data_IF_292353964077
#
_entry.id   IF_292353964077
#
_cell.length_a   1.000
_cell.length_b   1.000
_cell.length_c   1.000
_cell.angle_alpha   90.00
_cell.angle_beta   90.00
_cell.angle_gamma   90.00
#
_symmetry.space_group_name_H-M   'P 1'
#
loop_
_entity.id
_entity.type
_entity.pdbx_description
1 polymer ?
#
# COMPACT_ATOMS: atom_id res chain seq x y z
N UNK A 1 -0.62 -22.86 -7.92
CA UNK A 1 -1.04 -20.90 -7.36
C UNK A 1 -0.25 -20.23 -6.27
N UNK A 2 1.13 -19.47 -6.98
CA UNK A 2 1.86 -18.75 -6.70
C UNK A 2 1.49 -17.70 -5.16
N UNK A 3 1.52 -17.83 -4.00
CA UNK A 3 1.13 -17.16 -2.82
C UNK A 3 2.30 -16.23 -2.99
N UNK A 4 2.13 -14.45 -2.63
CA UNK A 4 2.70 -13.70 -2.17
C UNK A 4 3.65 -13.54 -1.04
N UNK A 5 3.89 -15.00 -0.55
CA UNK A 5 4.40 -15.25 0.57
C UNK A 5 5.89 -14.40 0.75
N UNK A 6 6.44 -13.49 -0.22
CA UNK A 6 7.08 -12.94 -0.43
C UNK A 6 6.97 -11.43 -0.55
N UNK A 7 5.84 -10.77 0.43
CA UNK A 7 5.61 -9.47 0.70
C UNK A 7 6.56 -8.68 1.65
N UNK A 8 8.24 -9.45 1.68
CA UNK A 8 8.82 -8.76 2.29
C UNK A 8 9.25 -7.67 1.55
N UNK A 9 9.47 -7.57 0.12
CA UNK A 9 9.99 -6.33 -0.53
C UNK A 9 8.85 -5.29 -0.93
N UNK A 10 7.44 -5.81 0.00
CA UNK A 10 6.74 -4.88 -0.52
C UNK A 10 6.05 -3.81 0.25
N UNK A 11 6.11 -2.53 -0.33
CA UNK A 11 5.86 -1.62 0.49
C UNK A 11 4.64 -0.67 0.16
N UNK A 12 3.81 0.02 1.33
CA UNK A 12 3.07 1.49 1.47
C UNK A 12 3.25 2.30 1.56
N UNK A 13 3.16 3.23 0.91
CA UNK A 13 3.59 4.83 0.75
C UNK A 13 2.15 5.97 0.72
N UNK A 14 2.35 6.35 1.31
CA UNK A 14 1.64 7.95 1.23
C UNK A 14 2.06 9.37 1.48
N UNK A 15 2.22 9.65 -0.01
CA UNK A 15 2.54 11.02 0.29
C UNK A 15 1.45 12.45 1.25
N UNK A 16 2.31 12.82 1.86
CA UNK A 16 1.77 13.92 2.29
C UNK A 16 1.39 15.52 2.26
N UNK A 17 1.91 15.49 1.01
CA UNK A 17 2.21 16.93 0.13
C UNK A 17 1.04 16.66 -0.95
N UNK A 18 0.98 15.56 -1.75
CA UNK A 18 -0.42 15.40 -3.00
C UNK A 18 -1.05 14.61 -2.88
N UNK A 19 -1.25 13.88 -1.20
CA UNK A 19 -2.17 12.82 -1.20
C UNK A 19 -2.06 11.64 -2.13
N UNK A 20 -0.50 11.68 -2.88
CA UNK A 20 0.03 10.12 -3.85
C UNK A 20 -0.18 9.19 -2.70
N UNK A 21 -0.34 8.02 -3.55
CA UNK A 21 -0.75 6.75 -2.27
C UNK A 21 -0.22 5.70 -3.65
N UNK A 22 0.99 4.72 -2.77
CA UNK A 22 1.48 3.60 -3.90
C UNK A 22 1.34 2.17 -2.82
N UNK A 23 1.33 1.33 -3.61
CA UNK A 23 1.64 -0.16 -2.83
C UNK A 23 2.46 -1.06 -4.02
N UNK A 24 3.71 -0.70 -3.99
CA UNK A 24 5.04 -1.29 -4.19
C UNK A 24 5.32 -2.69 -4.09
N UNK A 25 5.60 -3.63 -5.17
CA UNK A 25 6.21 -4.74 -4.70
C UNK A 25 7.58 -4.92 -5.33
N UNK A 26 8.35 -5.03 -4.49
CA UNK A 26 9.80 -5.39 -5.25
C UNK A 26 10.22 -7.19 -5.46
N UNK A 27 10.95 -7.39 -6.78
CA UNK A 27 11.37 -9.13 -6.77
C UNK A 27 12.38 -8.74 -7.80
N UNK A 28 13.43 -9.97 -7.74
CA UNK A 28 14.41 -10.17 -8.57
C UNK A 28 13.99 -10.86 -9.84
N UNK A 29 13.08 -11.72 -9.84
CA UNK A 29 12.25 -12.31 -11.17
C UNK A 29 11.02 -11.35 -11.27
N UNK A 30 11.22 -10.95 -12.95
CA UNK A 30 9.63 -10.35 -13.28
C UNK A 30 8.56 -11.46 -13.24
N UNK A 31 9.11 -12.36 -13.42
CA UNK A 31 7.71 -13.56 -13.65
C UNK A 31 7.18 -13.57 -12.95
N UNK A 32 7.17 -13.53 -11.36
CA UNK A 32 6.69 -13.27 -10.26
C UNK A 32 5.28 -12.53 -10.06
N UNK A 33 6.10 -10.73 -10.65
CA UNK A 33 5.25 -9.83 -10.79
C UNK A 33 3.97 -9.99 -11.78
N UNK A 34 4.47 -10.82 -12.71
CA UNK A 34 3.82 -10.89 -13.84
C UNK A 34 2.69 -11.66 -13.31
N UNK A 35 2.52 -12.56 -12.90
CA UNK A 35 1.54 -13.58 -11.81
C UNK A 35 0.45 -12.55 -11.00
N UNK A 36 1.11 -11.52 -10.21
CA UNK A 36 0.72 -10.99 -9.58
C UNK A 36 -0.12 -9.70 -9.60
N UNK A 37 0.20 -9.00 -10.99
CA UNK A 37 -0.07 -7.80 -11.74
C UNK A 37 -1.07 -7.35 -10.98
N UNK A 38 -1.67 -8.17 -11.33
CA UNK A 38 -3.65 -7.13 -11.35
C UNK A 38 -3.85 -6.34 -11.72
N UNK A 39 -3.24 -5.66 -13.03
CA UNK A 39 -3.88 -4.60 -13.30
C UNK A 39 -2.77 -3.22 -12.56
N UNK A 40 -1.71 -3.62 -12.41
CA UNK A 40 -0.32 -2.94 -11.62
C UNK A 40 0.49 -2.87 -12.58
N UNK A 41 1.57 -1.74 -12.56
CA UNK A 41 2.71 -1.47 -13.83
C UNK A 41 3.73 -2.41 -13.14
N UNK A 42 4.34 -3.06 -14.26
CA UNK A 42 5.99 -3.49 -13.72
C UNK A 42 6.77 -2.91 -14.54
N UNK A 43 7.93 -2.10 -13.85
CA UNK A 43 9.06 -1.72 -14.28
C UNK A 43 10.25 -2.21 -13.69
N UNK A 44 11.19 -2.02 -14.31
CA UNK A 44 12.78 -2.83 -13.92
C UNK A 44 13.46 -1.21 -12.76
N UNK A 45 13.75 -1.39 -11.78
CA UNK A 45 14.45 -0.75 -10.65
C UNK A 45 16.12 -0.66 -10.91
N UNK A 46 16.38 -0.16 -11.00
CA UNK A 46 18.20 -0.01 -11.31
C UNK A 46 18.84 -0.15 -10.27
N UNK A 47 18.22 0.27 -9.33
CA UNK A 47 18.39 0.92 -7.74
C UNK A 47 18.92 -0.13 -7.19
N UNK A 48 18.21 -1.29 -7.21
CA UNK A 48 17.55 -2.39 -6.54
C UNK A 48 18.60 -3.90 -7.32
N UNK A 49 19.09 -3.25 -8.48
CA UNK A 49 18.91 -4.49 -9.97
C UNK A 49 17.66 -5.56 -9.51
N UNK A 50 16.50 -5.29 -9.87
CA UNK A 50 15.58 -5.89 -9.94
C UNK A 50 14.19 -5.16 -10.31
N UNK A 51 12.88 -6.08 -9.93
CA UNK A 51 11.95 -5.46 -11.08
C UNK A 51 10.85 -4.93 -9.49
N UNK A 52 9.59 -3.88 -10.13
CA UNK A 52 8.58 -3.73 -8.72
C UNK A 52 7.62 -3.64 -9.58
N UNK A 53 6.53 -4.11 -8.91
CA UNK A 53 4.95 -4.02 -9.24
C UNK A 53 4.66 -2.90 -8.49
N UNK A 54 3.97 -2.13 -9.05
CA UNK A 54 3.30 -0.55 -8.60
C UNK A 54 1.86 -0.49 -8.95
N UNK A 55 1.28 0.11 -7.98
CA UNK A 55 0.18 0.12 -8.00
C UNK A 55 -0.03 1.60 -7.25
N UNK A 56 -1.17 2.52 -8.19
CA UNK A 56 -1.13 4.05 -7.80
C UNK A 56 -2.66 4.47 -7.73
N UNK A 57 -3.22 3.78 -9.07
CA UNK A 57 -4.79 3.91 -9.27
C UNK A 57 -6.33 3.55 -8.27
N UNK A 58 -6.93 4.27 -8.11
CA UNK A 58 -7.58 4.12 -6.88
C UNK A 58 -8.31 2.16 -6.96
N UNK A 59 -8.65 2.17 -8.11
CA UNK A 59 -9.08 0.44 -8.66
C UNK A 59 -8.40 -0.28 -8.33
N UNK A 60 -7.13 -0.34 -9.16
CA UNK A 60 -5.76 -1.25 -8.87
C UNK A 60 -5.98 -1.31 -7.23
N UNK A 61 -5.60 -0.57 -6.65
CA UNK A 61 -5.04 -0.29 -5.05
C UNK A 61 -6.59 -1.36 -4.25
N UNK A 62 -7.45 -1.30 -4.85
CA UNK A 62 -8.61 -1.83 -4.28
C UNK A 62 -8.64 -3.37 -5.02
N UNK A 63 -8.29 -4.04 -5.68
CA UNK A 63 -7.89 -5.01 -6.60
C UNK A 63 -7.15 -5.35 -5.77
N UNK A 64 -6.05 -4.96 -5.31
CA UNK A 64 -4.93 -5.24 -4.70
C UNK A 64 -4.86 -5.25 -3.38
N UNK A 65 -5.75 -4.57 -2.65
CA UNK A 65 -5.68 -4.92 -1.14
C UNK A 65 -6.98 -5.85 -0.71
N UNK A 66 -7.87 -6.26 -1.45
CA UNK A 66 -8.76 -7.34 -1.34
C UNK A 66 -8.15 -8.72 -1.97
N UNK A 67 -7.19 -8.56 -2.80
CA UNK A 67 -6.21 -9.43 -2.62
C UNK A 67 -5.59 -10.08 -1.31
N UNK A 68 -4.78 -8.89 -0.71
CA UNK A 68 -4.26 -8.95 0.22
C UNK A 68 -5.00 -9.94 1.50
N UNK A 69 -6.50 -9.45 1.47
CA UNK A 69 -7.44 -10.00 2.68
C UNK A 69 -7.35 -11.65 2.19
N UNK A 70 -7.54 -12.17 0.96
CA UNK A 70 -7.46 -13.77 0.73
C UNK A 70 -6.42 -13.77 1.08
N UNK A 71 -4.88 -13.51 0.91
CA UNK A 71 -3.79 -14.12 1.07
C UNK A 71 -2.93 -13.07 2.17
N UNK A 72 -3.04 -13.43 3.42
CA UNK A 72 -2.78 -12.05 4.54
C UNK A 72 -1.00 -11.92 4.02
N UNK A 73 -0.69 -10.99 4.38
CA UNK A 73 0.37 -10.21 4.20
C UNK A 73 1.15 -11.48 6.26
N UNK A 74 2.45 -11.45 6.39
CA UNK A 74 2.71 -12.24 7.40
C UNK A 74 3.83 -10.52 8.28
N UNK A 75 4.19 -9.93 7.71
CA UNK A 75 4.81 -8.92 8.28
C UNK A 75 3.84 -7.76 9.60
N UNK A 76 3.80 -7.70 10.31
CA UNK A 76 2.91 -7.42 11.34
C UNK A 76 2.79 -5.55 10.95
N UNK A 77 3.59 -4.85 10.18
CA UNK A 77 4.05 -3.36 10.43
C UNK A 77 3.32 -3.64 9.13
N UNK A 78 3.00 -4.23 7.94
CA UNK A 78 2.35 -4.18 6.84
C UNK A 78 1.09 -4.72 7.32
N UNK A 79 1.14 -5.17 8.04
CA UNK A 79 -0.64 -6.15 8.60
C UNK A 79 -0.94 -4.82 8.89
N UNK A 80 -0.67 -3.57 9.46
CA UNK A 80 -1.11 -2.27 10.45
C UNK A 80 -0.90 -1.59 9.64
N UNK A 81 -0.41 -1.49 8.26
CA UNK A 81 -0.86 -0.34 7.40
C UNK A 81 -2.07 -0.80 6.42
N UNK A 82 -2.23 -2.05 6.50
CA UNK A 82 -3.36 -2.39 5.74
C UNK A 82 -4.70 -2.30 6.39
N UNK A 83 -4.54 -2.52 8.01
CA UNK A 83 -5.50 -2.42 8.41
C UNK A 83 -5.84 -0.92 8.93
N UNK A 84 -4.98 -0.38 8.84
CA UNK A 84 -4.78 1.41 9.22
C UNK A 84 -4.71 1.36 10.56
N UNK A 85 -4.62 3.17 10.55
CA UNK A 85 -3.96 2.96 12.06
C UNK A 85 -5.64 3.61 13.37
N UNK A 86 -5.30 3.21 14.23
CA UNK A 86 -6.52 3.27 15.44
C UNK A 86 -7.55 1.57 15.59
N UNK A 87 -8.01 1.68 16.87
CA UNK A 87 -8.48 0.36 17.43
C UNK A 87 -9.97 -0.01 16.49
N UNK A 88 -10.10 0.46 14.76
CA UNK A 88 -10.98 -0.25 14.27
C UNK A 88 -11.13 -1.52 13.82
N UNK A 89 -11.89 -2.27 14.83
CA UNK A 89 -11.58 -3.80 14.65
C UNK A 89 -12.23 -4.24 13.16
N UNK A 90 -12.96 -2.97 12.38
CA UNK A 90 -13.04 -3.19 10.97
C UNK A 90 -11.50 -3.34 10.27
N UNK A 91 -11.42 -4.46 9.47
CA UNK A 91 -10.49 -4.81 8.57
C UNK A 91 -10.40 -3.49 7.37
N UNK A 92 -10.45 -2.53 7.54
CA UNK A 92 -10.76 -1.78 6.17
C UNK A 92 -9.49 -0.16 6.18
N UNK A 93 -8.23 -0.03 6.58
CA UNK A 93 -7.50 0.99 7.04
C UNK A 93 -7.42 1.81 5.68
N UNK A 94 -6.34 0.68 5.24
CA UNK A 94 -6.00 1.63 3.69
C UNK A 94 -7.09 1.83 2.84
N UNK A 95 -8.32 1.28 2.90
CA UNK A 95 -9.64 1.52 2.42
C UNK A 95 -10.47 3.16 2.86
N UNK A 96 -9.95 2.95 4.24
CA UNK A 96 -10.55 3.83 4.22
C UNK A 96 -9.80 5.42 3.75
N UNK A 97 -8.45 5.28 3.92
CA UNK A 97 -8.26 6.27 3.18
C UNK A 97 -8.24 6.46 1.14
N UNK A 98 -8.63 5.58 0.49
CA UNK A 98 -9.31 5.25 -0.52
C UNK A 98 -10.25 6.14 -0.78
N UNK A 99 -10.90 5.78 0.11
CA UNK A 99 -12.63 6.42 0.27
C UNK A 99 -12.44 8.00 0.55
N UNK A 100 -11.82 8.43 1.43
CA UNK A 100 -11.57 9.94 1.55
C UNK A 100 -10.91 10.68 0.23
N UNK A 101 -10.02 10.01 -0.87
CA UNK A 101 -10.14 10.33 -1.87
C UNK A 101 -11.04 10.35 -2.66
N UNK A 102 -11.87 9.56 -2.77
CA UNK A 102 -12.91 9.38 -3.95
C UNK A 102 -13.98 10.25 -3.51
N UNK A 103 -13.81 10.69 -1.83
CA UNK A 103 -15.33 11.68 -1.59
C UNK A 103 -14.31 12.81 -2.08
N UNK A 104 -13.23 13.13 -2.13
CA UNK A 104 -12.69 14.23 -2.78
C UNK A 104 -12.35 15.50 -1.36
N UNK A 105 -11.88 14.46 -0.18
CA UNK A 105 -11.33 15.09 0.72
C UNK A 105 -9.94 16.42 0.73
N UNK A 106 -9.52 15.68 -0.69
CA UNK A 106 -8.29 16.66 -0.66
C UNK A 106 -8.86 17.69 -1.28
N UNK A 107 -9.78 18.19 -1.70
CA UNK A 107 -10.15 19.38 -2.38
C UNK A 107 -11.13 20.53 -1.26
N UNK A 108 -11.20 19.94 -0.43
CA UNK A 108 -12.08 20.82 0.70
C UNK A 108 -10.73 20.71 2.07
N UNK A 109 -10.53 22.15 2.42
CA UNK A 109 -9.77 22.59 3.27
C UNK A 109 -10.21 21.88 4.68
N UNK A 110 -11.40 21.88 4.44
CA UNK A 110 -12.08 21.51 6.28
C UNK A 110 -11.71 19.82 6.62
N UNK A 111 -12.00 19.21 5.38
CA UNK A 111 -11.78 17.71 5.39
C UNK A 111 -10.26 17.32 5.51
N UNK A 112 -9.51 18.09 4.51
CA UNK A 112 -7.92 17.55 4.95
C UNK A 112 -7.75 17.61 5.99
N UNK A 113 -7.96 18.06 7.31
CA UNK A 113 -7.48 17.85 8.63
C UNK A 113 -7.69 16.48 8.59
N UNK A 114 -9.28 15.45 8.25
CA UNK A 114 -8.69 14.07 8.51
C UNK A 114 -8.25 13.44 7.52
N UNK A 115 -7.23 13.98 6.58
CA UNK A 115 -6.45 13.09 5.41
C UNK A 115 -4.81 13.65 6.46
N UNK A 116 -5.25 14.52 6.41
CA UNK A 116 -3.20 14.53 7.39
C UNK A 116 -3.44 13.96 8.89
N UNK A 117 -4.59 13.93 9.34
CA UNK A 117 -4.37 13.34 10.41
C UNK A 117 -4.57 11.58 10.31
N UNK A 118 -4.62 10.80 9.23
CA UNK A 118 -4.98 10.00 8.50
C UNK A 118 -3.67 9.54 8.14
N UNK A 119 -3.01 10.15 8.00
CA UNK A 119 -1.43 9.77 6.92
C UNK A 119 -0.27 9.94 8.22
N UNK A 120 -0.51 10.91 9.17
CA UNK A 120 -0.05 10.98 10.27
C UNK A 120 0.38 9.98 10.82
N UNK A 121 -1.05 8.95 11.31
CA UNK A 121 -1.02 7.86 12.03
C UNK A 121 -0.95 6.85 10.87
N UNK A 122 -0.73 6.75 9.88
CA UNK A 122 -0.46 5.92 8.79
C UNK A 122 1.12 5.63 9.09
N UNK A 123 1.96 6.73 8.60
CA UNK A 123 3.13 6.95 8.86
C UNK A 123 4.07 7.04 10.09
N UNK A 124 3.15 6.67 11.39
CA UNK A 124 3.81 6.33 12.97
C UNK A 124 4.08 4.84 12.55
N UNK A 125 3.43 4.14 11.99
CA UNK A 125 3.35 2.51 11.69
C UNK A 125 4.44 2.13 11.33
N UNK A 126 5.97 2.25 11.81
CA UNK A 126 6.73 2.19 11.13
C UNK A 126 6.89 1.55 10.33
N UNK A 127 7.98 1.39 9.25
CA UNK A 127 9.01 0.54 8.42
C UNK A 127 9.99 -0.73 8.96
N UNK A 128 9.88 -1.42 9.56
CA UNK A 128 10.79 -2.36 9.81
C UNK A 128 11.56 -2.42 8.80
N UNK A 129 12.74 -1.99 8.09
CA UNK A 129 13.96 -2.54 7.17
C UNK A 129 14.94 -1.17 7.99
N UNK A 130 15.48 -0.93 9.04
CA UNK A 130 16.53 -1.24 9.50
C UNK A 130 17.02 -2.56 10.02
N UNK A 131 17.37 -3.20 9.24
CA UNK A 131 18.49 -4.26 9.42
C UNK A 131 19.78 -3.40 9.08
N UNK A 132 20.80 -2.77 10.00
CA UNK A 132 21.95 -2.55 9.87
C UNK A 132 22.78 -3.97 9.56
#
# INVERSE_FOLDING_TARGET
MLRVSGFGDGHFKINHINFQRSLGIGQKEKKILKNIARGGSIYYDKSRDGWILWYSGITQLKLMISYLYVYPLHNPYKIAKLKGPGHCQTKKGFERYLRYLERGYYLDPAKQNKLFHFIKLFQSIGDEDIVH
#
